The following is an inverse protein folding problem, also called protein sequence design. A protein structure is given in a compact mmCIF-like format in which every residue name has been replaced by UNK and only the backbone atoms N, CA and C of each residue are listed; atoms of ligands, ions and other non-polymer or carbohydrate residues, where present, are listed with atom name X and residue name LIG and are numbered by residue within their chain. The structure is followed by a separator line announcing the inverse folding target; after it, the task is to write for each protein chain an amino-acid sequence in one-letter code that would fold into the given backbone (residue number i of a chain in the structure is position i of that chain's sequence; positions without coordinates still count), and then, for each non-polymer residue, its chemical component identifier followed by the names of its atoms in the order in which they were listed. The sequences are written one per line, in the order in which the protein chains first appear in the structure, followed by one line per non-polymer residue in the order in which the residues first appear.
data_IF_088692782342
#
_entry.id   IF_088692782342
#
_cell.length_a   1.000
_cell.length_b   1.000
_cell.length_c   1.000
_cell.angle_alpha   90.00
_cell.angle_beta   90.00
_cell.angle_gamma   90.00
#
_symmetry.space_group_name_H-M   'P 1'
#
loop_
_entity.id
_entity.type
_entity.pdbx_description
1 polymer ?
#
# COMPACT_ATOMS: atom_id res chain seq x y z
N UNK A 1 22.71 8.42 21.34
CA UNK A 1 21.85 7.84 21.12
C UNK A 1 21.71 7.81 19.79
N UNK A 2 21.58 6.80 18.89
CA UNK A 2 22.05 6.58 17.65
C UNK A 2 20.52 6.98 16.72
N UNK A 3 19.79 7.51 17.60
CA UNK A 3 18.67 8.63 16.95
C UNK A 3 17.73 7.29 16.29
N UNK A 4 17.92 5.96 16.03
CA UNK A 4 17.10 4.89 15.86
C UNK A 4 15.39 4.58 16.69
N UNK A 5 14.27 4.63 15.84
CA UNK A 5 13.13 4.32 16.41
C UNK A 5 12.07 3.44 15.73
N UNK A 6 11.69 2.78 15.88
CA UNK A 6 10.22 1.92 15.54
C UNK A 6 9.04 1.57 16.14
N UNK A 7 8.04 2.06 15.44
CA UNK A 7 6.72 1.90 16.53
C UNK A 7 5.79 1.02 15.28
N UNK A 8 5.69 0.11 16.21
CA UNK A 8 4.04 -1.01 15.69
C UNK A 8 3.11 -0.94 16.00
N UNK A 9 2.43 -0.52 15.52
CA UNK A 9 0.44 -0.07 15.37
C UNK A 9 -0.01 -1.44 15.71
N UNK A 10 -0.48 -1.53 17.30
CA UNK A 10 -1.20 -2.63 18.05
C UNK A 10 -2.19 -3.53 16.77
N UNK A 11 -3.16 -2.46 16.20
CA UNK A 11 -4.21 -2.83 15.30
C UNK A 11 -3.97 -2.18 13.92
N UNK A 12 -3.93 -3.30 12.98
CA UNK A 12 -3.44 -2.69 11.25
C UNK A 12 -4.41 -1.33 10.83
N UNK A 13 -3.43 -0.41 10.73
CA UNK A 13 -4.04 1.15 9.97
C UNK A 13 -4.83 0.49 8.84
N UNK A 14 -6.10 1.59 8.87
CA UNK A 14 -6.57 1.68 7.14
C UNK A 14 -5.62 2.56 5.94
N UNK A 15 -6.02 1.61 5.12
CA UNK A 15 -5.64 1.80 3.03
C UNK A 15 -5.62 3.51 3.78
N UNK A 16 -4.38 4.26 2.61
CA UNK A 16 -4.74 5.86 2.86
C UNK A 16 -4.30 6.30 3.93
N UNK A 17 -4.24 5.77 5.22
CA UNK A 17 -3.39 6.42 6.74
C UNK A 17 -2.24 7.61 6.51
N UNK A 18 -2.49 8.50 6.88
CA UNK A 18 -1.02 9.23 6.46
C UNK A 18 -0.51 9.23 8.01
N UNK A 19 0.86 8.31 7.93
CA UNK A 19 2.18 8.63 8.81
C UNK A 19 2.48 9.67 8.56
N UNK A 20 2.56 10.85 9.87
CA UNK A 20 4.00 11.83 10.27
C UNK A 20 5.14 11.89 11.17
N UNK A 21 5.84 11.88 10.32
CA UNK A 21 7.30 11.75 11.78
C UNK A 21 8.03 12.99 12.10
N UNK A 22 8.61 13.36 12.93
CA UNK A 22 9.43 14.44 13.49
C UNK A 22 10.26 13.76 14.54
N UNK A 23 11.49 14.66 14.38
CA UNK A 23 12.24 14.75 15.76
C UNK A 23 12.40 15.44 16.35
N UNK A 24 12.65 15.53 17.50
CA UNK A 24 12.55 16.47 19.01
C UNK A 24 13.99 16.30 19.61
N UNK A 25 14.93 17.89 19.45
CA UNK A 25 15.90 17.36 20.31
C UNK A 25 15.40 17.96 21.75
N UNK A 26 16.83 17.74 22.81
CA UNK A 26 16.27 17.43 23.97
C UNK A 26 16.42 19.47 24.83
N UNK A 27 16.86 19.94 23.75
CA UNK A 27 16.15 21.38 23.78
C UNK A 27 15.13 22.15 22.81
N UNK A 28 14.06 21.08 22.84
CA UNK A 28 12.39 21.41 22.12
C UNK A 28 12.43 21.43 20.50
N UNK A 29 13.53 21.76 19.69
CA UNK A 29 13.47 22.05 18.93
C UNK A 29 13.25 20.92 17.71
N UNK A 30 11.99 20.67 16.74
CA UNK A 30 11.64 19.58 16.10
C UNK A 30 12.25 20.10 14.84
N UNK A 31 12.60 18.79 14.16
CA UNK A 31 12.94 18.48 12.70
C UNK A 31 11.67 19.06 11.62
N UNK A 32 11.87 19.52 10.26
CA UNK A 32 11.14 19.11 9.62
C UNK A 32 10.14 17.74 9.75
N UNK A 33 8.65 17.71 9.31
CA UNK A 33 8.33 16.48 9.44
C UNK A 33 8.25 15.92 8.12
N UNK A 34 8.59 14.35 8.03
CA UNK A 34 8.36 13.14 6.91
C UNK A 34 6.77 12.61 7.05
N UNK A 35 6.52 11.99 5.69
CA UNK A 35 5.23 11.35 6.08
C UNK A 35 5.20 10.41 5.04
N UNK A 36 4.13 9.25 5.39
CA UNK A 36 4.05 8.09 4.28
C UNK A 36 2.62 7.73 4.36
N UNK A 37 1.89 7.15 3.47
CA UNK A 37 0.78 6.46 3.06
C UNK A 37 0.92 5.22 3.50
N UNK A 38 -0.12 4.33 4.20
CA UNK A 38 -0.62 3.04 4.22
C UNK A 38 -1.04 2.53 3.21
N UNK A 39 -0.69 2.17 2.42
CA UNK A 39 -0.77 1.01 1.01
C UNK A 39 -1.21 -0.26 1.35
N UNK A 40 -2.47 -0.34 2.00
CA UNK A 40 -2.76 -1.95 2.49
C UNK A 40 -4.23 -2.76 1.53
N UNK A 41 -4.06 -1.97 0.17
CA UNK A 41 -5.45 -2.54 -1.26
C UNK A 41 -4.80 -3.41 -1.57
N UNK A 42 -4.89 -4.57 -1.71
CA UNK A 42 -4.58 -5.67 -3.18
C UNK A 42 -5.08 -4.94 -4.18
N UNK A 43 -4.46 -5.60 -5.08
CA UNK A 43 -4.96 -5.62 -7.02
C UNK A 43 -5.82 -6.17 -6.50
N UNK A 44 -7.07 -5.64 -7.26
CA UNK A 44 -8.00 -6.59 -8.26
C UNK A 44 -7.81 -7.86 -8.69
N UNK A 45 -8.42 -8.82 -8.64
CA UNK A 45 -8.14 -10.18 -9.30
C UNK A 45 -8.94 -10.08 -10.78
N UNK A 46 -8.06 -10.73 -11.51
CA UNK A 46 -8.37 -10.77 -13.10
C UNK A 46 -9.40 -11.26 -13.04
N UNK A 47 -10.58 -10.86 -13.95
CA UNK A 47 -11.69 -11.55 -14.04
C UNK A 47 -11.97 -12.29 -15.80
N UNK A 48 -12.44 -13.23 -16.30
CA UNK A 48 -12.98 -13.91 -17.27
C UNK A 48 -14.37 -13.77 -17.83
N UNK A 49 -14.54 -13.40 -18.61
CA UNK A 49 -15.85 -13.40 -18.86
C UNK A 49 -16.57 -14.55 -20.00
N UNK A 50 -17.68 -14.93 -19.71
CA UNK A 50 -18.11 -15.95 -20.57
C UNK A 50 -17.94 -16.13 -21.70
N UNK A 51 -16.90 -17.06 -22.45
CA UNK A 51 -17.41 -17.19 -23.63
C UNK A 51 -18.16 -17.57 -24.53
N UNK A 52 -18.31 -17.13 -25.97
CA UNK A 52 -19.36 -17.52 -26.47
C UNK A 52 -18.63 -18.69 -27.42
N UNK A 53 -17.44 -19.25 -27.26
CA UNK A 53 -16.72 -20.21 -28.31
C UNK A 53 -15.69 -19.35 -29.23
N UNK A 54 -15.80 -18.17 -29.23
CA UNK A 54 -14.71 -17.72 -30.72
C UNK A 54 -13.94 -16.63 -30.00
N UNK A 55 -14.40 -15.96 -28.72
CA UNK A 55 -13.82 -14.69 -27.67
C UNK A 55 -13.48 -15.30 -26.76
N UNK A 56 -12.30 -14.70 -25.74
CA UNK A 56 -12.22 -14.89 -24.26
C UNK A 56 -12.11 -13.21 -24.01
N UNK A 57 -12.92 -12.52 -22.83
CA UNK A 57 -12.56 -11.30 -23.06
C UNK A 57 -12.28 -11.51 -20.92
N UNK A 58 -12.25 -10.19 -20.54
CA UNK A 58 -11.91 -10.21 -19.42
C UNK A 58 -11.59 -8.71 -18.75
N UNK A 59 -11.49 -8.55 -17.51
CA UNK A 59 -10.51 -7.44 -17.31
C UNK A 59 -9.20 -7.45 -16.34
N UNK A 60 -8.37 -7.06 -16.20
CA UNK A 60 -6.78 -7.62 -15.54
C UNK A 60 -6.18 -5.81 -15.11
N UNK A 61 -5.85 -6.06 -13.82
CA UNK A 61 -4.62 -4.63 -13.88
C UNK A 61 -3.36 -4.58 -14.59
N UNK A 62 -2.93 -3.60 -15.18
CA UNK A 62 -2.15 -3.46 -15.92
C UNK A 62 -0.98 -4.12 -15.40
N UNK A 63 -0.12 -5.29 -16.52
CA UNK A 63 1.04 -5.69 -16.29
C UNK A 63 0.66 -6.96 -15.34
N UNK A 64 -0.40 -7.39 -15.24
CA UNK A 64 -1.09 -8.76 -14.37
C UNK A 64 -0.93 -10.06 -15.79
N UNK A 65 -0.67 -10.94 -15.25
CA UNK A 65 -0.45 -12.21 -15.97
C UNK A 65 -1.49 -13.02 -16.04
N UNK A 66 -2.28 -13.31 -17.28
CA UNK A 66 -3.66 -14.74 -17.15
C UNK A 66 -3.09 -15.72 -17.60
N UNK A 67 -3.21 -16.43 -16.81
CA UNK A 67 -3.30 -18.33 -16.98
C UNK A 67 -4.31 -18.78 -17.92
N UNK A 68 -4.25 -19.27 -18.76
CA UNK A 68 -5.82 -20.27 -18.87
C UNK A 68 -5.17 -21.85 -18.86
N UNK A 69 -5.84 -22.63 -18.27
CA UNK A 69 -5.30 -23.82 -18.38
C UNK A 69 -6.34 -24.71 -18.70
#
# INVERSE_FOLDING_TARGET
GSGNWAFTPATPLANGTVINALAQDAAGNNSSPTSATVDSLAPAAPVIDPSNGSVIAGTAEAGATVILT
#
